data_IF_736479248672
#
_entry.id   IF_736479248672
#
_cell.length_a   1.000
_cell.length_b   1.000
_cell.length_c   1.000
_cell.angle_alpha   90.00
_cell.angle_beta   90.00
_cell.angle_gamma   90.00
#
_symmetry.space_group_name_H-M   'P 1'
#
loop_
_entity.id
_entity.type
_entity.pdbx_description
1 polymer ?
#
# COMPACT_ATOMS: atom_id res chain seq x y z
N UNK A 1 14.17 7.99 -19.00
CA UNK A 1 13.14 8.04 -17.88
C UNK A 1 11.95 7.07 -17.24
N UNK A 2 11.52 6.56 -17.90
CA UNK A 2 10.37 5.94 -18.22
C UNK A 2 10.24 4.82 -16.93
N UNK A 3 10.94 4.03 -16.66
CA UNK A 3 11.18 3.17 -15.13
C UNK A 3 11.56 3.64 -13.91
N UNK A 4 12.00 5.20 -13.91
CA UNK A 4 11.50 5.94 -12.57
C UNK A 4 10.40 6.50 -11.77
N UNK A 5 9.67 6.73 -13.53
CA UNK A 5 8.13 7.14 -13.22
C UNK A 5 6.81 6.44 -13.18
N UNK A 6 7.16 5.10 -13.89
CA UNK A 6 6.32 4.23 -13.38
C UNK A 6 6.43 3.27 -12.29
N UNK A 7 7.98 2.43 -12.22
CA UNK A 7 7.65 1.82 -11.00
C UNK A 7 8.42 2.96 -9.53
N UNK A 8 7.95 4.38 -9.88
CA UNK A 8 8.01 4.84 -8.28
C UNK A 8 9.23 4.69 -7.76
N UNK A 9 10.84 5.13 -8.16
CA UNK A 9 11.75 4.73 -8.34
C UNK A 9 13.17 5.55 -8.37
N UNK A 10 14.54 5.29 -8.44
CA UNK A 10 15.27 5.79 -8.95
C UNK A 10 15.86 5.20 -10.34
N UNK A 11 16.18 6.06 -11.22
CA UNK A 11 17.31 5.51 -12.13
C UNK A 11 18.36 6.60 -12.62
N UNK A 12 19.31 5.98 -12.77
CA UNK A 12 20.47 6.32 -12.66
C UNK A 12 21.10 6.31 -14.12
N UNK A 13 21.71 7.48 -14.75
CA UNK A 13 22.27 7.55 -16.28
C UNK A 13 23.47 8.21 -16.07
N UNK A 14 24.46 7.29 -16.33
CA UNK A 14 26.29 7.52 -16.14
C UNK A 14 26.62 7.87 -17.84
N UNK A 15 26.94 9.23 -17.69
CA UNK A 15 27.40 10.39 -19.01
C UNK A 15 28.55 10.64 -19.24
N UNK A 16 29.44 9.78 -19.73
CA UNK A 16 31.37 10.55 -19.89
C UNK A 16 31.04 11.35 -20.62
N UNK A 17 32.14 12.43 -20.28
CA UNK A 17 32.04 13.85 -20.85
C UNK A 17 32.33 13.83 -22.32
N UNK A 18 33.31 13.13 -22.71
CA UNK A 18 33.56 13.10 -24.24
C UNK A 18 32.11 12.66 -25.36
N UNK A 19 31.28 11.78 -24.43
CA UNK A 19 30.09 11.51 -25.27
C UNK A 19 29.36 12.52 -25.44
N UNK A 20 29.02 13.33 -24.10
CA UNK A 20 27.86 14.06 -23.79
C UNK A 20 28.79 15.24 -25.10
N UNK A 21 29.84 15.52 -25.11
CA UNK A 21 30.20 16.48 -26.19
C UNK A 21 29.78 16.03 -27.72
N UNK A 22 29.66 15.20 -28.16
CA UNK A 22 29.16 14.57 -29.43
C UNK A 22 27.54 14.78 -29.85
N UNK A 23 27.57 14.38 -31.15
CA UNK A 23 26.44 15.24 -31.33
C UNK A 23 25.13 14.38 -31.34
N UNK A 24 23.52 14.76 -30.78
CA UNK A 24 22.78 13.36 -30.64
C UNK A 24 22.50 13.36 -31.70
N UNK A 25 21.80 12.01 -32.34
CA UNK A 25 21.20 11.67 -33.27
C UNK A 25 20.47 12.44 -33.87
N UNK A 26 20.43 12.73 -35.33
CA UNK A 26 19.84 13.35 -35.64
C UNK A 26 18.25 13.06 -36.20
N UNK A 27 17.71 12.08 -36.25
CA UNK A 27 16.57 11.29 -35.99
C UNK A 27 16.05 11.41 -34.27
N UNK A 28 16.53 11.90 -33.49
CA UNK A 28 16.23 11.75 -32.58
C UNK A 28 14.98 12.19 -32.09
N UNK A 29 14.12 12.37 -31.48
CA UNK A 29 12.80 12.54 -30.23
C UNK A 29 13.26 13.42 -29.38
N UNK A 30 12.62 14.75 -28.64
CA UNK A 30 12.82 14.86 -27.33
C UNK A 30 11.10 15.01 -26.79
N UNK A 31 10.17 14.78 -27.72
CA UNK A 31 9.20 14.58 -27.30
C UNK A 31 8.95 13.47 -26.97
N UNK A 32 8.03 13.56 -25.30
CA UNK A 32 7.60 12.51 -24.05
C UNK A 32 6.04 12.92 -23.99
N UNK A 33 6.08 11.38 -23.89
CA UNK A 33 4.34 10.88 -23.80
C UNK A 33 4.42 10.45 -22.62
N UNK A 34 3.54 10.79 -21.62
CA UNK A 34 3.48 11.10 -20.62
C UNK A 34 2.23 9.82 -20.04
N UNK A 35 3.17 8.50 -19.94
CA UNK A 35 2.22 7.37 -20.00
C UNK A 35 1.54 7.16 -18.66
N UNK A 36 0.61 7.22 -18.37
CA UNK A 36 -0.29 6.75 -16.85
C UNK A 36 -0.25 5.61 -16.21
N UNK A 37 -0.45 5.28 -14.92
CA UNK A 37 -0.41 4.20 -14.72
C UNK A 37 -1.47 3.35 -15.02
N UNK A 38 -1.09 2.20 -15.34
CA UNK A 38 -2.10 1.48 -15.33
C UNK A 38 -3.18 1.10 -14.38
N UNK A 39 -4.53 0.75 -14.92
CA UNK A 39 -5.36 0.23 -13.81
C UNK A 39 -4.99 -0.96 -13.33
N UNK A 40 -4.65 -1.44 -12.11
CA UNK A 40 -3.86 -3.13 -12.11
C UNK A 40 -5.14 -3.16 -10.78
N UNK A 41 -6.10 -4.05 -10.94
CA UNK A 41 -7.02 -5.03 -10.43
C UNK A 41 -6.72 -6.70 -10.46
N UNK A 42 -7.19 -7.29 -9.35
CA UNK A 42 -7.34 -8.53 -9.14
C UNK A 42 -8.02 -9.23 -9.93
N UNK A 43 -7.84 -10.41 -10.59
CA UNK A 43 -8.90 -11.31 -11.33
C UNK A 43 -9.96 -11.35 -10.53
N UNK A 44 -10.96 -11.54 -11.21
CA UNK A 44 -12.63 -11.23 -10.36
C UNK A 44 -13.11 -12.87 -9.69
N UNK A 45 -12.01 -13.92 -9.89
CA UNK A 45 -12.34 -15.26 -9.35
C UNK A 45 -11.44 -14.93 -7.61
N UNK A 46 -11.07 -14.62 -7.92
CA UNK A 46 -9.71 -13.70 -6.51
C UNK A 46 -10.44 -12.86 -5.47
N UNK A 47 -11.19 -11.95 -6.31
CA UNK A 47 -12.14 -10.95 -5.49
C UNK A 47 -13.15 -11.70 -4.96
N UNK A 48 -13.90 -12.49 -5.57
CA UNK A 48 -14.94 -13.61 -4.81
C UNK A 48 -14.21 -14.51 -3.83
N UNK A 49 -12.99 -15.10 -3.79
CA UNK A 49 -12.50 -16.34 -2.84
C UNK A 49 -12.25 -14.81 -1.53
N UNK A 50 -11.34 -13.85 -1.67
CA UNK A 50 -11.72 -12.56 -0.63
C UNK A 50 -13.08 -12.53 0.34
N UNK A 51 -13.65 -11.88 -0.90
CA UNK A 51 -15.20 -11.66 -0.24
C UNK A 51 -15.68 -13.15 0.43
N UNK A 52 -15.26 -14.12 0.53
CA UNK A 52 -16.17 -15.24 0.87
C UNK A 52 -15.04 -15.45 2.36
N UNK A 53 -13.65 -15.30 1.76
CA UNK A 53 -12.81 -15.85 3.37
C UNK A 53 -13.28 -14.79 4.63
N UNK A 54 -13.70 -13.44 4.05
CA UNK A 54 -14.19 -11.85 4.61
C UNK A 54 -15.24 -12.52 5.19
N UNK A 55 -16.40 -13.01 4.55
CA UNK A 55 -17.62 -13.10 5.06
C UNK A 55 -17.53 -14.28 6.28
N UNK A 56 -16.88 -15.10 6.65
CA UNK A 56 -16.81 -16.17 7.73
C UNK A 56 -15.57 -15.64 8.55
N UNK A 57 -14.79 -14.32 8.39
CA UNK A 57 -14.00 -13.84 9.79
C UNK A 57 -14.63 -13.28 10.52
N UNK A 58 -14.41 -13.36 11.48
CA UNK A 58 -15.17 -12.89 12.60
C UNK A 58 -14.43 -11.22 13.11
N UNK A 59 -13.33 -11.17 13.36
CA UNK A 59 -12.58 -10.21 14.22
C UNK A 59 -11.59 -9.59 13.03
N UNK A 60 -11.56 -9.22 12.02
CA UNK A 60 -10.79 -8.11 10.56
C UNK A 60 -10.20 -7.23 11.11
N UNK A 61 -9.10 -6.77 11.03
CA UNK A 61 -8.42 -5.74 11.39
C UNK A 61 -7.82 -5.29 9.91
N UNK A 62 -8.16 -3.73 9.66
CA UNK A 62 -6.88 -3.24 7.95
C UNK A 62 -5.76 -2.47 8.60
N UNK A 63 -4.81 -3.12 7.84
CA UNK A 63 -3.43 -2.06 8.23
C UNK A 63 -3.04 -1.75 7.01
N UNK A 64 -2.90 -0.69 7.08
CA UNK A 64 -3.47 0.33 5.83
C UNK A 64 -1.82 1.22 5.91
N UNK A 65 -1.14 1.33 4.69
CA UNK A 65 -0.12 2.30 3.99
C UNK A 65 -0.35 3.40 3.02
N UNK A 66 1.13 3.89 3.07
CA UNK A 66 0.83 4.81 1.73
C UNK A 66 0.09 4.42 0.52
N UNK A 67 0.28 3.10 0.34
CA UNK A 67 -0.98 2.84 -0.85
C UNK A 67 -2.12 3.01 -1.02
N UNK A 68 -2.86 3.33 0.15
CA UNK A 68 -4.42 4.09 -0.05
C UNK A 68 -4.25 5.61 -0.48
N UNK A 69 -3.16 5.97 -0.48
CA UNK A 69 -2.96 7.59 -1.10
C UNK A 69 -4.27 7.77 -2.39
N UNK A 70 -5.12 8.54 -2.42
CA UNK A 70 -5.92 8.96 -3.18
C UNK A 70 -7.57 7.82 -3.26
N UNK A 71 -7.42 6.76 -2.31
CA UNK A 71 -8.59 5.62 -1.76
C UNK A 71 -8.77 5.90 -0.81
N UNK A 72 -9.18 6.96 0.11
CA UNK A 72 -9.55 6.96 1.25
C UNK A 72 -11.22 6.75 1.62
N UNK A 73 -12.08 7.25 0.33
CA UNK A 73 -13.09 7.25 0.78
C UNK A 73 -13.99 5.57 0.16
N UNK A 74 -12.88 5.09 -0.38
CA UNK A 74 -12.75 3.44 -0.52
C UNK A 74 -12.98 2.62 0.76
N UNK A 75 -11.99 2.96 1.15
CA UNK A 75 -11.36 2.02 2.17
C UNK A 75 -11.99 2.55 3.65
N UNK A 76 -12.86 3.70 3.91
CA UNK A 76 -13.76 3.94 5.03
C UNK A 76 -14.79 3.20 4.47
N UNK A 77 -15.98 3.18 3.55
CA UNK A 77 -16.77 2.64 2.85
C UNK A 77 -16.84 1.08 3.35
N UNK A 78 -15.37 0.48 2.73
CA UNK A 78 -15.26 -1.36 2.87
C UNK A 78 -14.80 -1.38 4.62
N UNK A 79 -13.88 -0.43 5.03
CA UNK A 79 -13.88 -0.54 6.54
C UNK A 79 -15.38 -1.08 7.27
N UNK A 80 -16.08 0.24 6.78
CA UNK A 80 -17.90 0.21 7.56
C UNK A 80 -18.89 -0.89 7.23
N UNK A 81 -18.48 -1.62 6.06
CA UNK A 81 -18.90 -2.78 5.87
C UNK A 81 -18.78 -3.82 5.75
N UNK A 82 -17.63 -3.98 6.57
CA UNK A 82 -17.01 -5.13 7.24
C UNK A 82 -17.07 -4.83 8.92
N UNK A 83 -17.69 -3.64 9.24
CA UNK A 83 -17.53 -3.22 10.64
C UNK A 83 -15.93 -3.49 11.24
N UNK A 84 -14.52 -3.47 10.33
CA UNK A 84 -13.29 -3.76 11.02
C UNK A 84 -12.46 -2.01 10.72
N UNK A 85 -11.63 -2.40 12.19
CA UNK A 85 -11.15 -1.12 12.57
C UNK A 85 -9.97 -1.16 11.69
N UNK A 86 -9.54 0.14 11.27
CA UNK A 86 -8.31 0.46 10.64
C UNK A 86 -7.06 1.22 11.36
N UNK A 87 -6.06 0.17 11.40
CA UNK A 87 -4.30 0.33 12.09
C UNK A 87 -3.94 1.25 10.75
N UNK A 88 -3.08 2.47 11.03
CA UNK A 88 -2.59 3.38 9.67
C UNK A 88 -0.90 2.52 10.27
N UNK A 89 -0.03 2.64 8.94
CA UNK A 89 1.41 2.70 9.43
C UNK A 89 1.39 4.42 9.56
N UNK A 90 2.76 5.11 9.68
CA UNK A 90 3.24 6.35 9.95
C UNK A 90 3.25 6.79 8.28
N UNK A 91 3.63 6.18 7.32
CA UNK A 91 3.62 6.93 5.80
C UNK A 91 2.40 6.80 5.48
N UNK A 92 0.84 6.13 5.68
CA UNK A 92 -0.09 6.40 5.81
C UNK A 92 -1.02 7.42 6.34
N UNK A 93 -0.26 7.80 7.47
CA UNK A 93 -0.79 8.97 8.58
C UNK A 93 -2.10 9.97 7.78
N UNK A 94 -1.24 10.63 6.76
CA UNK A 94 -2.14 11.81 6.01
C UNK A 94 -2.91 11.38 5.19
N UNK A 95 -3.19 9.98 4.46
CA UNK A 95 -3.64 9.53 3.79
C UNK A 95 -5.22 8.45 3.87
N UNK A 96 -5.02 8.02 5.44
CA UNK A 96 -6.10 7.45 6.38
C UNK A 96 -6.55 7.53 7.56
N UNK A 97 -5.73 8.38 8.49
CA UNK A 97 -6.03 9.35 9.52
C UNK A 97 -7.43 9.83 9.50
N UNK A 98 -7.61 11.26 8.64
CA UNK A 98 -8.75 11.93 8.67
C UNK A 98 -9.83 11.14 8.30
N UNK A 99 -11.00 12.04 8.79
CA UNK A 99 -12.47 11.89 8.51
C UNK A 99 -12.30 10.18 8.17
N UNK A 100 -12.09 9.24 9.34
CA UNK A 100 -12.05 8.32 9.16
C UNK A 100 -12.16 7.77 10.93
N UNK A 101 -13.99 7.33 10.82
CA UNK A 101 -14.54 6.42 12.54
C UNK A 101 -13.87 5.91 12.59
N UNK A 102 -13.25 4.81 12.07
CA UNK A 102 -13.03 3.31 11.91
C UNK A 102 -11.26 3.16 12.58
N UNK A 103 -10.37 4.58 12.06
CA UNK A 103 -9.00 4.84 12.93
C UNK A 103 -9.35 4.65 14.55
N UNK A 104 -7.65 3.49 14.27
CA UNK A 104 -7.38 3.09 15.99
C UNK A 104 -6.02 3.85 16.16
N UNK A 105 -5.63 4.64 14.98
CA UNK A 105 -4.04 4.93 15.23
C UNK A 105 -3.32 3.77 14.49
N UNK A 106 -1.84 4.80 14.87
CA UNK A 106 -0.67 3.91 14.51
C UNK A 106 -0.41 2.36 15.76
N UNK A 107 0.57 1.48 15.02
CA UNK A 107 1.12 0.52 16.07
C UNK A 107 2.46 0.95 15.89
N UNK A 108 3.66 -0.02 16.77
CA UNK A 108 4.77 0.04 16.97
C UNK A 108 5.69 0.83 17.84
N UNK A 109 6.67 0.98 18.26
CA UNK A 109 7.63 1.74 19.18
C UNK A 109 6.94 3.10 19.68
N UNK A 110 6.64 3.88 18.17
CA UNK A 110 6.12 5.28 18.11
C UNK A 110 4.47 5.47 18.43
N UNK A 111 3.51 4.18 18.15
CA UNK A 111 2.55 3.80 18.26
C UNK A 111 1.99 4.10 19.43
N UNK A 112 0.44 3.36 19.40
CA UNK A 112 -0.62 3.38 20.44
C UNK A 112 -0.64 2.34 20.53
N UNK A 113 -1.34 1.45 22.13
CA UNK A 113 -1.47 0.51 22.32
C UNK A 113 -2.46 0.13 21.52
N UNK A 114 -4.08 1.02 21.39
CA UNK A 114 -4.84 0.30 20.80
C UNK A 114 -4.63 -0.26 19.48
N UNK A 115 -3.77 0.19 18.18
CA UNK A 115 -3.48 -0.25 16.99
C UNK A 115 -2.54 -1.88 17.38
N UNK A 116 -1.91 -2.11 18.39
CA UNK A 116 -1.40 -3.02 18.96
C UNK A 116 -2.10 -4.36 19.73
N UNK A 117 -3.05 -4.00 20.29
CA UNK A 117 -4.18 -4.84 20.87
C UNK A 117 -4.88 -5.32 19.36
N UNK A 118 -5.65 -3.82 18.82
CA UNK A 118 -5.86 -4.41 17.57
C UNK A 118 -5.41 -5.42 16.98
N UNK A 119 -4.72 -4.90 16.40
CA UNK A 119 -3.77 -6.37 15.23
C UNK A 119 -3.57 -7.43 16.33
N UNK A 120 -3.24 -7.73 17.41
CA UNK A 120 -2.91 -9.23 18.37
C UNK A 120 -3.59 -9.50 18.23
N UNK A 121 -5.44 -9.27 18.30
CA UNK A 121 -6.83 -9.83 18.67
C UNK A 121 -7.13 -9.84 17.18
N UNK A 122 -6.83 -9.19 15.88
CA UNK A 122 -7.42 -9.60 14.94
C UNK A 122 -7.26 -11.30 14.47
N UNK A 123 -8.36 -12.11 14.28
CA UNK A 123 -7.89 -13.34 13.63
C UNK A 123 -7.51 -12.88 12.11
N UNK A 124 -8.33 -12.02 11.34
CA UNK A 124 -7.84 -11.53 9.78
C UNK A 124 -7.43 -10.52 9.34
N UNK A 125 -6.51 -10.38 8.88
CA UNK A 125 -5.79 -9.48 8.71
C UNK A 125 -5.42 -9.22 6.96
N UNK A 126 -5.79 -7.88 6.29
CA UNK A 126 -5.76 -7.15 5.19
C UNK A 126 -5.08 -6.00 5.06
N UNK A 127 -4.02 -6.37 4.06
CA UNK A 127 -2.54 -5.70 4.19
C UNK A 127 -2.39 -5.16 2.96
N UNK A 128 -3.01 -3.59 2.82
CA UNK A 128 -2.98 -2.82 1.74
C UNK A 128 -1.47 -1.89 1.18
N UNK A 129 -0.94 -2.74 0.83
CA UNK A 129 0.61 -1.68 0.08
C UNK A 129 1.48 -1.18 1.56
N UNK A 130 1.61 -1.54 2.72
CA UNK A 130 1.65 -1.47 3.95
C UNK A 130 3.70 -1.68 3.95
N UNK A 131 4.64 -1.32 4.31
CA UNK A 131 5.87 -1.48 4.65
C UNK A 131 6.30 -0.82 5.95
N UNK A 132 5.81 -2.05 6.79
CA UNK A 132 6.29 -2.52 8.27
C UNK A 132 7.48 -2.67 8.21
N UNK A 133 8.53 -1.94 8.77
CA UNK A 133 9.94 -3.05 9.22
C UNK A 133 10.12 -3.25 10.17
N UNK A 134 8.78 -4.45 11.01
CA UNK A 134 9.11 -4.86 12.09
C UNK A 134 7.90 -6.15 12.15
N UNK A 135 8.48 -6.94 11.56
CA UNK A 135 7.78 -8.51 11.44
C UNK A 135 7.11 -9.00 12.70
N UNK A 136 7.78 -8.26 13.76
CA UNK A 136 7.64 -9.09 14.96
C UNK A 136 6.09 -8.33 15.89
N UNK A 137 5.58 -7.49 15.34
CA UNK A 137 4.71 -6.72 15.38
C UNK A 137 3.25 -7.14 14.88
N UNK A 138 3.02 -8.42 13.83
CA UNK A 138 2.55 -8.79 13.22
C UNK A 138 1.64 -9.82 14.13
N UNK A 139 -0.15 -10.28 14.30
CA UNK A 139 0.13 -11.12 14.76
C UNK A 139 0.46 -12.82 14.48
N UNK A 140 1.04 -13.19 15.25
CA UNK A 140 1.62 -15.12 14.71
C UNK A 140 0.65 -15.67 14.45
N UNK A 141 -0.60 -15.68 14.51
CA UNK A 141 -1.63 -15.75 13.55
C UNK A 141 -1.76 -16.15 12.03
N UNK A 142 -1.20 -14.65 11.63
CA UNK A 142 -1.05 -14.24 10.46
C UNK A 142 -0.10 -14.46 9.74
N UNK A 143 1.18 -15.23 10.61
CA UNK A 143 2.46 -14.55 9.80
C UNK A 143 2.81 -16.26 8.33
N UNK A 144 1.74 -16.82 8.42
CA UNK A 144 1.55 -18.41 7.78
C UNK A 144 1.09 -18.05 6.58
N UNK A 145 0.89 -17.35 5.46
CA UNK A 145 0.24 -17.02 4.49
C UNK A 145 1.04 -16.52 3.39
N UNK A 146 2.89 -16.62 3.62
CA UNK A 146 3.38 -16.03 2.50
C UNK A 146 3.76 -17.67 2.27
N UNK A 147 3.42 -18.61 1.41
CA UNK A 147 3.90 -19.61 0.50
C UNK A 147 3.35 -19.01 -0.75
#
# INVERSE_FOLDING_TARGET
MRKAVLNRGVSVVVLPGDVALKPAPEGATSHWYHAPQPVVTPEEEELRKLAQLLRYSSNIALMCGSGCAGAHKELVEFAGKIKAPIVHALRGKEHVEYDNPYDVGMTGLIGFSSGFHTMMNADTFSATRYSVPLPRLLPDRCQNHSD
#
